data_IF_362169513038
#
_entry.id   IF_362169513038
#
_cell.length_a   1.000
_cell.length_b   1.000
_cell.length_c   1.000
_cell.angle_alpha   90.00
_cell.angle_beta   90.00
_cell.angle_gamma   90.00
#
_symmetry.space_group_name_H-M   'P 1'
#
loop_
_entity.id
_entity.type
_entity.pdbx_description
1 polymer ?
#
# COMPACT_ATOMS: atom_id res chain seq x y z
N UNK A 1 33.25 -17.39 51.30
CA UNK A 1 32.65 -16.26 50.91
C UNK A 1 32.31 -16.82 49.72
N UNK A 2 30.98 -17.22 49.25
CA UNK A 2 30.17 -17.30 47.91
C UNK A 2 30.17 -16.04 47.14
N UNK A 3 30.75 -16.48 45.66
CA UNK A 3 30.45 -15.01 45.06
C UNK A 3 28.87 -15.49 44.06
N UNK A 4 28.07 -14.58 44.45
CA UNK A 4 27.02 -15.06 44.05
C UNK A 4 26.95 -14.66 42.33
N UNK A 5 26.38 -15.77 41.50
CA UNK A 5 26.34 -15.66 40.37
C UNK A 5 24.79 -14.72 40.05
N UNK A 6 24.98 -13.69 39.76
CA UNK A 6 23.75 -12.76 39.22
C UNK A 6 23.09 -12.81 38.08
N UNK A 7 22.15 -14.02 38.00
CA UNK A 7 21.19 -14.46 36.57
C UNK A 7 20.72 -13.00 36.49
N UNK A 8 21.39 -12.27 35.55
CA UNK A 8 20.84 -11.57 34.37
C UNK A 8 19.27 -11.90 33.68
N UNK A 9 18.84 -11.85 33.95
CA UNK A 9 17.70 -12.65 32.65
C UNK A 9 17.74 -10.91 31.79
N UNK A 10 18.67 -11.26 30.75
CA UNK A 10 17.97 -10.19 29.80
C UNK A 10 16.75 -10.76 28.72
N UNK A 11 15.70 -10.29 29.12
CA UNK A 11 14.55 -9.96 28.31
C UNK A 11 15.36 -9.55 26.99
N UNK A 12 15.52 -10.65 25.98
CA UNK A 12 15.23 -9.66 24.83
C UNK A 12 14.41 -9.48 23.87
N UNK A 13 13.68 -8.22 24.76
CA UNK A 13 12.30 -7.80 23.64
C UNK A 13 12.90 -7.50 22.29
N UNK A 14 12.26 -9.01 21.57
CA UNK A 14 12.22 -8.19 20.10
C UNK A 14 11.73 -7.47 19.37
N UNK A 15 11.62 -6.20 19.88
CA UNK A 15 11.42 -4.72 19.28
C UNK A 15 11.50 -5.31 18.08
N UNK A 16 10.55 -5.12 17.26
CA UNK A 16 10.30 -5.15 15.34
C UNK A 16 11.07 -4.63 14.97
N UNK A 17 12.44 -5.43 14.29
CA UNK A 17 13.35 -4.56 13.74
C UNK A 17 12.74 -3.75 12.37
N UNK A 18 11.72 -4.19 11.95
CA UNK A 18 10.78 -3.56 10.72
C UNK A 18 10.57 -2.15 11.34
N UNK A 19 10.38 -2.23 12.66
CA UNK A 19 9.39 -0.44 13.04
C UNK A 19 10.56 0.30 13.72
N UNK A 20 12.00 -0.61 13.93
CA UNK A 20 13.46 0.61 13.79
C UNK A 20 13.50 0.30 12.29
N UNK A 21 13.69 0.15 11.29
CA UNK A 21 13.82 0.13 9.95
C UNK A 21 13.04 1.32 9.27
N UNK A 22 11.72 1.71 9.78
CA UNK A 22 10.79 2.63 9.28
C UNK A 22 11.30 3.92 10.17
N UNK A 23 12.12 3.71 11.46
CA UNK A 23 12.04 5.35 12.36
C UNK A 23 13.52 5.81 11.42
N UNK A 24 14.91 4.93 10.95
CA UNK A 24 15.85 5.28 10.88
C UNK A 24 16.05 5.42 9.34
N UNK A 25 15.35 4.94 8.80
CA UNK A 25 15.06 4.89 6.92
C UNK A 25 14.20 6.02 6.27
N UNK A 26 14.42 6.22 5.25
CA UNK A 26 13.71 7.50 4.36
C UNK A 26 12.67 7.15 4.19
N UNK A 27 12.28 5.63 4.34
CA UNK A 27 10.84 5.09 3.35
C UNK A 27 10.15 5.45 4.46
N UNK A 28 8.95 5.71 4.38
CA UNK A 28 7.34 5.89 5.19
C UNK A 28 6.49 5.12 4.89
N UNK A 29 6.78 3.65 4.03
CA UNK A 29 5.28 3.82 3.35
C UNK A 29 5.47 1.71 3.85
N UNK A 30 5.69 1.53 4.68
CA UNK A 30 6.12 0.05 6.00
C UNK A 30 4.84 -0.55 5.34
N UNK A 31 3.84 -0.11 5.02
CA UNK A 31 1.92 -0.74 5.57
C UNK A 31 1.23 -0.44 4.54
N UNK A 32 1.59 -0.20 3.54
CA UNK A 32 0.72 0.76 2.68
C UNK A 32 0.19 -1.06 1.61
N UNK A 33 -1.00 -1.15 2.21
CA UNK A 33 -1.68 -2.27 1.59
C UNK A 33 -3.59 -2.19 1.24
N UNK A 34 -3.58 -1.36 -0.13
CA UNK A 34 -4.99 -1.39 -0.31
C UNK A 34 -5.40 -2.40 -0.59
N UNK A 35 -7.26 -2.08 -0.30
CA UNK A 35 -8.14 -3.34 -0.67
C UNK A 35 -8.22 -2.81 -1.82
N UNK A 36 -7.93 -3.65 -2.58
CA UNK A 36 -8.56 -4.09 -3.98
C UNK A 36 -9.56 -4.37 -4.30
N UNK A 37 -10.30 -5.37 -3.08
CA UNK A 37 -11.28 -5.69 -3.54
C UNK A 37 -12.77 -4.64 -3.52
N UNK A 38 -12.84 -4.10 -1.96
CA UNK A 38 -13.39 -2.92 -1.44
C UNK A 38 -13.27 -1.65 -3.11
N UNK A 39 -12.13 -1.33 -3.52
CA UNK A 39 -11.96 -0.96 -4.78
C UNK A 39 -12.51 -1.19 -5.91
N UNK A 40 -12.50 -2.35 -6.55
CA UNK A 40 -13.32 -2.91 -7.32
C UNK A 40 -14.52 -3.05 -7.08
N UNK A 41 -15.44 -3.03 -6.19
CA UNK A 41 -16.67 -2.97 -5.43
C UNK A 41 -17.07 -1.12 -5.81
N UNK A 42 -16.23 -0.41 -5.14
CA UNK A 42 -16.72 0.86 -5.40
C UNK A 42 -17.01 1.52 -6.82
N UNK A 43 -15.82 1.49 -7.67
CA UNK A 43 -15.61 1.23 -8.83
C UNK A 43 -17.13 0.65 -9.99
N UNK A 44 -17.26 -0.47 -8.95
CA UNK A 44 -18.22 -1.24 -10.01
C UNK A 44 -19.45 -0.87 -9.41
N UNK A 45 -20.16 -0.01 -8.41
CA UNK A 45 -21.31 0.52 -7.94
C UNK A 45 -21.46 1.97 -8.30
N UNK A 46 -20.38 2.93 -8.56
CA UNK A 46 -20.52 4.33 -8.27
C UNK A 46 -19.84 4.79 -10.09
N UNK A 47 -18.66 3.91 -11.28
CA UNK A 47 -18.35 4.38 -11.88
C UNK A 47 -19.28 3.74 -13.53
N UNK A 48 -20.17 4.01 -13.32
CA UNK A 48 -21.22 3.10 -14.72
C UNK A 48 -20.91 3.37 -16.34
N UNK A 49 -20.77 2.63 -16.83
CA UNK A 49 -20.95 2.56 -18.27
C UNK A 49 -19.21 2.68 -18.58
N UNK A 50 -18.31 2.13 -17.71
CA UNK A 50 -16.62 2.91 -17.47
C UNK A 50 -15.81 1.42 -17.37
N UNK A 51 -16.72 -0.16 -18.02
CA UNK A 51 -16.02 -1.09 -17.18
C UNK A 51 -14.47 -1.84 -17.92
N UNK A 52 -14.15 -0.94 -18.74
CA UNK A 52 -12.53 -0.58 -19.42
C UNK A 52 -11.74 0.02 -18.20
N UNK A 53 -12.28 1.37 -18.02
CA UNK A 53 -11.36 2.18 -17.57
C UNK A 53 -11.42 1.38 -15.91
N UNK A 54 -12.55 0.60 -15.29
CA UNK A 54 -12.72 -0.07 -13.75
C UNK A 54 -11.42 -1.01 -14.14
N UNK A 55 -11.51 -1.98 -15.14
CA UNK A 55 -10.69 -2.93 -14.93
C UNK A 55 -8.79 -2.62 -15.18
N UNK A 56 -8.74 -1.77 -16.28
CA UNK A 56 -7.39 -1.45 -15.93
C UNK A 56 -7.03 -0.62 -15.67
N UNK A 57 -7.65 0.59 -14.57
CA UNK A 57 -7.16 0.99 -13.04
C UNK A 57 -7.00 -0.09 -12.12
N UNK A 58 -7.99 -0.92 -11.49
CA UNK A 58 -7.29 -1.88 -10.80
C UNK A 58 -6.61 -2.94 -10.78
N UNK A 59 -6.11 -3.19 -12.12
CA UNK A 59 -5.07 -3.95 -12.83
C UNK A 59 -3.65 -2.87 -12.55
N UNK A 60 -3.66 -2.11 -13.24
CA UNK A 60 -2.39 -1.07 -12.80
C UNK A 60 -1.80 -0.81 -11.66
N UNK A 61 -2.82 -0.58 -10.66
CA UNK A 61 -2.59 -0.06 -9.13
C UNK A 61 -2.26 -1.70 -8.54
N UNK A 62 -3.27 -2.73 -8.59
CA UNK A 62 -2.79 -4.01 -7.95
C UNK A 62 -1.55 -4.23 -8.74
N UNK A 63 -1.29 -4.53 -9.72
CA UNK A 63 0.70 -4.93 -10.58
C UNK A 63 1.64 -3.65 -9.81
N UNK A 64 1.37 -2.84 -9.73
CA UNK A 64 2.40 -1.63 -9.06
C UNK A 64 2.57 -1.95 -7.53
N UNK A 65 1.56 -1.90 -6.58
CA UNK A 65 1.73 -2.39 -4.99
C UNK A 65 2.30 -3.40 -4.67
N UNK A 66 1.90 -4.58 -6.02
CA UNK A 66 2.31 -6.10 -5.95
C UNK A 66 3.78 -5.87 -5.88
N UNK A 67 4.08 -4.75 -6.74
CA UNK A 67 6.00 -5.20 -7.05
C UNK A 67 6.42 -4.24 -6.02
N UNK A 68 7.31 -5.02 -4.72
CA UNK A 68 7.88 -4.36 -3.73
C UNK A 68 9.24 -3.64 -4.24
N UNK A 69 9.56 -3.97 -5.45
CA UNK A 69 10.74 -3.07 -5.93
C UNK A 69 10.34 -2.49 -7.45
N UNK A 70 9.66 -1.24 -7.76
CA UNK A 70 9.20 -0.72 -8.80
C UNK A 70 9.97 -0.11 -9.28
N UNK A 71 10.75 -0.18 -10.75
CA UNK A 71 11.85 0.41 -11.29
C UNK A 71 11.21 2.04 -11.97
N UNK A 72 9.63 2.28 -11.79
CA UNK A 72 8.81 3.50 -12.70
C UNK A 72 8.37 3.33 -11.88
N UNK A 73 7.93 4.63 -11.56
CA UNK A 73 6.23 5.19 -10.65
C UNK A 73 4.90 5.36 -11.70
N UNK A 74 4.31 4.51 -11.20
CA UNK A 74 2.92 4.51 -11.85
C UNK A 74 2.12 5.68 -12.89
N UNK A 75 2.09 6.18 -13.51
CA UNK A 75 1.24 7.14 -13.84
C UNK A 75 0.31 6.47 -14.68
N UNK A 76 -0.79 7.45 -14.85
CA UNK A 76 -2.30 6.74 -15.27
C UNK A 76 -2.95 8.25 -15.97
N UNK A 77 -3.23 8.04 -17.20
CA UNK A 77 -3.45 9.14 -18.02
C UNK A 77 -5.54 8.89 -18.19
N UNK A 78 -5.99 9.54 -17.75
CA UNK A 78 -7.42 9.12 -17.58
C UNK A 78 -7.88 10.41 -18.97
N UNK A 79 -8.52 10.21 -19.98
CA UNK A 79 -8.71 10.71 -21.34
C UNK A 79 -10.59 10.35 -21.52
N UNK A 80 -11.12 11.51 -21.96
CA UNK A 80 -12.42 11.67 -22.62
C UNK A 80 -13.30 12.71 -22.35
N UNK A 81 -14.38 12.34 -22.74
CA UNK A 81 -15.81 14.13 -22.51
C UNK A 81 -15.88 14.10 -21.04
N UNK A 82 -15.85 15.30 -20.46
CA UNK A 82 -16.55 16.29 -19.76
C UNK A 82 -17.59 15.24 -18.85
N UNK A 83 -17.98 14.93 -17.51
CA UNK A 83 -18.80 14.35 -17.12
C UNK A 83 -19.00 12.71 -16.78
N UNK A 84 -17.62 12.40 -17.59
CA UNK A 84 -17.92 10.62 -17.29
C UNK A 84 -16.89 9.83 -16.29
N UNK A 85 -16.68 10.97 -15.74
CA UNK A 85 -16.27 10.28 -14.12
C UNK A 85 -14.69 9.99 -13.92
N UNK A 86 -14.21 11.19 -15.10
CA UNK A 86 -12.42 10.88 -14.64
C UNK A 86 -11.68 11.47 -13.03
N UNK A 87 -12.45 12.10 -12.82
CA UNK A 87 -12.16 13.07 -11.67
C UNK A 87 -12.57 11.91 -10.21
N UNK A 88 -13.68 11.29 -10.52
CA UNK A 88 -14.40 10.85 -9.41
C UNK A 88 -13.26 9.60 -9.18
N UNK A 89 -12.22 9.18 -10.85
CA UNK A 89 -11.61 7.53 -10.68
C UNK A 89 -10.40 8.26 -9.57
N UNK A 90 -9.83 9.36 -9.91
CA UNK A 90 -8.87 10.13 -9.36
C UNK A 90 -8.94 10.54 -7.68
N UNK A 91 -10.05 10.74 -7.37
CA UNK A 91 -10.10 10.78 -5.77
C UNK A 91 -11.41 9.71 -4.95
N UNK A 92 -11.31 9.04 -5.64
CA UNK A 92 -11.40 7.18 -4.70
C UNK A 92 -9.87 6.89 -3.94
#
# INVERSE_FOLDING_TARGET
>A
PPRVLGVGSAAAAAWDLTSLHCHFGSFCECDFQPDFQGLECDLAQHLAGQHLARALVVKALKAFVQDPAPTKPLVLSLHGWTGTGKSYVSAL
#
